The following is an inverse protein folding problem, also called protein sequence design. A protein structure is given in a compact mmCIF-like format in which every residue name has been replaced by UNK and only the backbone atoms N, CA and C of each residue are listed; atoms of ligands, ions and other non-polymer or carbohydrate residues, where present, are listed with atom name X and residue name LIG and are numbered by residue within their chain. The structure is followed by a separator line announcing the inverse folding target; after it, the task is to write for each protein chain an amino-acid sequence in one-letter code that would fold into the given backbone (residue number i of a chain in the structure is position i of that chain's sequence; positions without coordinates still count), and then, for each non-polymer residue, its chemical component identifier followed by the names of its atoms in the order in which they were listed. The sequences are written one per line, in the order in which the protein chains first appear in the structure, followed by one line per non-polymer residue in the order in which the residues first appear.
data_IF_272945277970
#
_entry.id   IF_272945277970
#
_cell.length_a   1.000
_cell.length_b   1.000
_cell.length_c   1.000
_cell.angle_alpha   90.00
_cell.angle_beta   90.00
_cell.angle_gamma   90.00
#
_symmetry.space_group_name_H-M   'P 1'
#
loop_
_entity.id
_entity.type
_entity.pdbx_description
1 polymer ?
#
# COMPACT_ATOMS: atom_id res chain seq x y z
N UNK A 1 -14.97 6.44 28.24
CA UNK A 1 -14.55 6.88 26.52
C UNK A 1 -15.50 6.45 25.70
N UNK A 2 -16.62 5.13 26.40
CA UNK A 2 -17.71 4.75 25.04
C UNK A 2 -18.99 5.74 25.16
N UNK A 3 -19.08 6.74 26.29
CA UNK A 3 -20.12 7.58 26.31
C UNK A 3 -19.80 8.68 24.93
N UNK A 4 -18.64 8.73 24.87
CA UNK A 4 -18.29 10.01 23.42
C UNK A 4 -18.62 9.61 22.28
N UNK A 5 -18.73 7.79 22.14
CA UNK A 5 -19.57 7.70 20.69
C UNK A 5 -21.31 7.08 21.15
N UNK A 6 -22.00 8.00 22.15
CA UNK A 6 -23.72 7.43 22.24
C UNK A 6 -23.99 6.63 23.17
N UNK A 7 -22.47 5.47 23.36
CA UNK A 7 -23.03 4.43 24.32
C UNK A 7 -22.58 4.46 25.92
N UNK A 8 -24.03 4.17 25.93
CA UNK A 8 -23.93 4.63 27.68
C UNK A 8 -24.46 3.06 28.46
N UNK A 9 -23.44 2.71 29.18
CA UNK A 9 -24.59 1.58 29.74
C UNK A 9 -25.35 1.50 30.59
N UNK A 10 -26.08 0.26 31.00
CA UNK A 10 -27.03 0.41 31.82
C UNK A 10 -26.85 1.17 33.56
N UNK A 11 -25.49 0.89 34.17
CA UNK A 11 -25.03 1.34 34.88
C UNK A 11 -24.85 2.99 35.17
N UNK A 12 -24.55 3.41 34.10
CA UNK A 12 -24.87 4.93 33.54
C UNK A 12 -26.32 5.59 33.59
N UNK A 13 -27.63 4.56 33.37
CA UNK A 13 -28.89 4.96 33.11
C UNK A 13 -29.06 5.21 31.21
N UNK A 14 -28.12 4.08 30.81
CA UNK A 14 -27.98 3.56 29.45
C UNK A 14 -28.96 2.69 29.17
N UNK A 15 -28.74 2.19 27.79
CA UNK A 15 -29.63 0.85 27.34
C UNK A 15 -28.67 -0.20 27.17
N UNK A 16 -27.85 0.15 27.37
CA UNK A 16 -26.23 -1.14 26.94
C UNK A 16 -26.05 -1.68 28.04
N UNK A 17 -26.11 -3.49 28.10
CA UNK A 17 -25.52 -4.28 29.11
C UNK A 17 -23.72 -4.06 28.55
N UNK A 18 -23.80 -4.21 29.95
CA UNK A 18 -21.88 -4.50 30.16
C UNK A 18 -21.61 -5.67 31.06
N UNK A 19 -20.93 -6.91 29.99
CA UNK A 19 -20.39 -7.79 30.83
C UNK A 19 -19.05 -7.92 30.96
N UNK A 20 -18.16 -7.79 32.11
CA UNK A 20 -16.77 -7.77 32.87
C UNK A 20 -16.45 -9.39 32.17
N UNK A 21 -15.80 -9.47 30.66
CA UNK A 21 -15.06 -11.26 30.84
C UNK A 21 -13.59 -10.77 31.08
N UNK A 22 -12.99 -12.12 31.53
CA UNK A 22 -11.70 -12.57 30.87
C UNK A 22 -11.25 -13.89 30.06
N UNK A 23 -11.05 -13.62 28.75
CA UNK A 23 -10.53 -14.61 27.62
C UNK A 23 -9.86 -15.77 28.31
N UNK A 24 -8.64 -15.34 28.75
CA UNK A 24 -7.62 -15.99 29.28
C UNK A 24 -8.34 -17.02 30.58
N UNK A 25 -9.39 -16.45 31.32
CA UNK A 25 -9.38 -17.39 32.85
C UNK A 25 -10.97 -17.91 32.56
N UNK A 26 -11.40 -17.22 31.28
CA UNK A 26 -12.95 -17.82 31.14
C UNK A 26 -13.82 -16.94 31.85
N UNK A 27 -13.42 -16.37 32.71
CA UNK A 27 -14.46 -15.39 33.65
C UNK A 27 -15.61 -14.78 33.21
N UNK A 28 -16.60 -14.75 33.53
CA UNK A 28 -17.53 -13.69 33.11
C UNK A 28 -18.20 -14.18 31.47
N UNK A 29 -17.55 -15.26 30.76
CA UNK A 29 -18.18 -15.97 29.84
C UNK A 29 -19.88 -16.24 29.35
N UNK A 30 -20.20 -16.86 31.21
CA UNK A 30 -21.34 -17.74 31.06
C UNK A 30 -22.18 -16.40 30.71
N UNK A 31 -21.78 -15.56 31.61
CA UNK A 31 -23.18 -14.29 31.99
C UNK A 31 -22.80 -13.45 30.03
N UNK A 32 -22.05 -13.34 29.71
CA UNK A 32 -21.74 -12.93 28.50
C UNK A 32 -22.60 -13.38 27.77
N UNK A 33 -23.11 -15.01 27.53
CA UNK A 33 -23.96 -15.61 26.51
C UNK A 33 -25.80 -15.35 27.03
N UNK A 34 -25.57 -15.17 28.70
CA UNK A 34 -27.08 -15.37 28.92
C UNK A 34 -27.43 -13.96 28.69
N UNK A 35 -26.62 -13.17 28.68
CA UNK A 35 -27.08 -11.20 28.39
C UNK A 35 -27.35 -11.71 27.03
N UNK A 36 -26.23 -12.35 26.33
CA UNK A 36 -26.47 -12.07 24.24
C UNK A 36 -27.78 -12.89 24.38
N UNK A 37 -28.17 -13.65 24.64
CA UNK A 37 -29.37 -14.54 24.41
C UNK A 37 -30.52 -13.78 25.27
N UNK A 38 -30.36 -12.92 26.14
CA UNK A 38 -31.45 -12.32 26.74
C UNK A 38 -31.81 -11.66 25.78
N UNK A 39 -30.97 -10.12 25.16
CA UNK A 39 -30.69 -9.77 24.20
C UNK A 39 -31.41 -10.01 22.92
N UNK A 40 -31.26 -10.90 22.50
CA UNK A 40 -32.02 -11.58 21.29
C UNK A 40 -33.65 -12.08 21.23
N UNK A 41 -33.82 -12.35 22.53
CA UNK A 41 -34.96 -12.92 23.02
C UNK A 41 -36.06 -11.13 23.12
N UNK A 42 -35.31 -9.93 23.42
CA UNK A 42 -35.69 -9.03 23.56
C UNK A 42 -36.48 -8.63 22.01
N UNK A 43 -35.43 -8.64 21.39
CA UNK A 43 -35.10 -8.01 19.72
C UNK A 43 -36.39 -9.32 19.01
N UNK A 44 -36.75 -9.97 19.66
CA UNK A 44 -37.67 -10.79 19.07
C UNK A 44 -37.49 -10.99 17.39
N UNK A 45 -36.29 -11.80 17.06
CA UNK A 45 -35.59 -12.25 15.77
C UNK A 45 -36.58 -13.41 15.14
N UNK A 46 -37.38 -12.65 13.59
CA UNK A 46 -38.21 -13.45 13.27
C UNK A 46 -37.80 -13.72 11.43
N UNK A 47 -38.40 -14.86 11.13
CA UNK A 47 -37.39 -15.15 9.89
C UNK A 47 -37.97 -15.97 9.00
N UNK A 48 -39.07 -15.90 8.08
CA UNK A 48 -39.72 -16.54 6.98
C UNK A 48 -38.80 -17.68 6.26
N UNK A 49 -39.47 -18.95 6.48
CA UNK A 49 -38.36 -19.93 6.14
C UNK A 49 -39.18 -20.23 4.58
N UNK A 50 -40.01 -20.33 4.19
CA UNK A 50 -40.87 -20.57 3.14
C UNK A 50 -40.81 -19.31 2.24
N UNK A 51 -39.98 -18.22 2.06
CA UNK A 51 -39.34 -17.33 1.40
C UNK A 51 -38.20 -17.77 0.22
N UNK A 52 -38.24 -16.74 -1.16
CA UNK A 52 -37.25 -17.52 -1.69
C UNK A 52 -35.32 -17.23 -0.81
N UNK A 53 -34.86 -17.87 -0.97
CA UNK A 53 -33.64 -18.00 0.12
C UNK A 53 -33.05 -16.62 -0.49
N UNK A 54 -32.39 -15.60 0.55
CA UNK A 54 -31.30 -14.86 0.72
C UNK A 54 -31.08 -14.69 1.46
N UNK A 55 -29.33 -14.19 1.73
CA UNK A 55 -28.57 -13.65 2.26
C UNK A 55 -27.54 -13.36 2.36
N UNK A 56 -26.02 -13.31 2.98
CA UNK A 56 -25.11 -12.44 2.48
C UNK A 56 -23.73 -13.53 2.86
N UNK A 57 -22.91 -13.18 1.60
CA UNK A 57 -21.74 -14.11 1.80
C UNK A 57 -20.84 -13.07 2.82
N UNK A 58 -20.27 -14.20 4.02
CA UNK A 58 -19.41 -13.86 4.90
C UNK A 58 -17.98 -13.37 5.22
N UNK A 59 -17.66 -14.49 3.74
CA UNK A 59 -16.44 -14.78 3.38
C UNK A 59 -16.09 -15.82 2.04
N UNK A 60 -15.15 -15.41 1.48
CA UNK A 60 -14.69 -16.47 0.28
C UNK A 60 -13.33 -16.60 -0.40
N UNK A 61 -13.27 -18.29 -0.31
CA UNK A 61 -11.99 -18.81 -0.07
C UNK A 61 -11.88 -19.93 -2.01
N UNK A 62 -10.82 -19.95 -1.81
CA UNK A 62 -10.36 -20.79 -2.84
C UNK A 62 -9.55 -22.20 -2.37
N UNK A 63 -10.28 -23.53 -2.54
CA UNK A 63 -10.19 -24.49 -1.88
C UNK A 63 -9.59 -25.56 -2.90
N UNK A 64 -8.05 -26.44 -2.86
CA UNK A 64 -7.77 -27.47 -3.83
C UNK A 64 -8.98 -28.34 -3.77
N UNK A 65 -9.17 -29.03 -5.29
CA UNK A 65 -10.53 -29.75 -4.91
C UNK A 65 -11.70 -29.53 -4.94
N UNK A 66 -12.11 -28.32 -4.60
CA UNK A 66 -13.43 -28.21 -4.47
C UNK A 66 -13.95 -26.72 -5.22
N UNK A 67 -13.06 -25.91 -5.61
CA UNK A 67 -12.73 -24.67 -6.23
C UNK A 67 -13.04 -23.68 -5.19
N UNK A 68 -13.76 -22.31 -5.62
CA UNK A 68 -14.62 -21.62 -4.73
C UNK A 68 -15.49 -21.80 -4.21
N UNK A 69 -14.83 -21.27 -2.70
CA UNK A 69 -16.48 -21.66 -1.64
C UNK A 69 -16.43 -20.37 -0.93
N UNK A 70 -17.94 -20.53 -0.89
CA UNK A 70 -18.35 -19.44 -0.08
C UNK A 70 -18.94 -20.31 1.29
N UNK A 71 -18.25 -19.01 2.31
CA UNK A 71 -19.11 -19.07 3.66
C UNK A 71 -20.42 -17.90 3.76
N UNK A 72 -21.58 -18.54 4.06
CA UNK A 72 -22.81 -17.83 4.13
C UNK A 72 -23.25 -17.68 4.97
N UNK A 73 -23.94 -16.90 5.51
CA UNK A 73 -25.53 -16.74 6.49
C UNK A 73 -26.74 -16.32 5.77
N UNK A 74 -27.69 -17.52 5.79
CA UNK A 74 -28.77 -17.14 5.32
C UNK A 74 -29.85 -16.39 6.30
N UNK A 75 -30.47 -15.27 5.50
CA UNK A 75 -31.35 -14.29 6.51
C UNK A 75 -32.87 -14.66 6.48
N UNK A 76 -33.25 -15.00 5.33
CA UNK A 76 -34.53 -15.68 5.25
C UNK A 76 -34.68 -16.87 4.07
N UNK A 77 -35.66 -17.85 4.06
CA UNK A 77 -35.92 -18.80 2.94
C UNK A 77 -35.07 -20.09 3.43
N UNK A 78 -35.19 -21.24 2.96
CA UNK A 78 -34.39 -22.58 3.27
C UNK A 78 -33.46 -22.71 1.79
N UNK A 79 -32.65 -22.67 2.21
CA UNK A 79 -31.21 -23.01 0.54
C UNK A 79 -31.21 -24.47 0.64
N UNK A 80 -31.57 -24.75 -0.66
CA UNK A 80 -31.63 -26.53 -0.57
C UNK A 80 -30.12 -26.71 -1.58
N UNK A 81 -29.67 -27.92 -1.73
CA UNK A 81 -28.50 -28.26 -2.77
C UNK A 81 -29.09 -28.30 -4.03
N UNK A 82 -29.01 -27.91 -5.05
CA UNK A 82 -29.28 -27.85 -6.25
C UNK A 82 -29.84 -26.59 -6.96
N UNK A 83 -30.01 -25.52 -5.85
CA UNK A 83 -30.87 -24.21 -6.03
C UNK A 83 -29.37 -23.29 -6.54
N UNK A 84 -30.35 -22.48 -7.47
CA UNK A 84 -29.35 -21.51 -8.05
C UNK A 84 -29.48 -20.20 -7.74
N UNK A 85 -27.97 -19.51 -7.46
CA UNK A 85 -28.12 -18.11 -6.20
C UNK A 85 -27.26 -17.21 -7.08
N UNK A 86 -26.93 -16.40 -7.14
CA UNK A 86 -26.07 -14.93 -7.45
C UNK A 86 -25.94 -14.26 -6.51
N UNK A 87 -24.27 -13.42 -6.51
CA UNK A 87 -24.06 -13.13 -5.53
C UNK A 87 -22.81 -11.67 -5.93
N UNK A 88 -23.51 -10.61 -6.18
CA UNK A 88 -22.56 -9.55 -6.81
C UNK A 88 -22.51 -10.00 -8.47
N UNK A 89 -21.91 -9.92 -9.16
CA UNK A 89 -20.97 -10.42 -10.22
C UNK A 89 -20.68 -12.11 -10.18
N UNK A 90 -20.84 -13.07 -9.01
CA UNK A 90 -20.93 -14.44 -8.77
C UNK A 90 -21.71 -15.32 -9.06
N UNK A 91 -22.00 -16.22 -9.78
CA UNK A 91 -23.35 -17.03 -9.84
C UNK A 91 -22.43 -18.46 -9.71
N UNK A 92 -23.53 -18.70 -8.89
CA UNK A 92 -23.21 -20.50 -8.41
C UNK A 92 -24.64 -21.44 -8.77
N UNK A 93 -24.15 -22.44 -9.04
CA UNK A 93 -24.97 -23.63 -8.62
C UNK A 93 -24.94 -24.33 -7.52
N UNK A 94 -25.51 -24.71 -6.29
CA UNK A 94 -25.61 -25.05 -5.68
C UNK A 94 -25.16 -26.46 -5.19
N UNK A 95 -23.78 -27.49 -5.36
CA UNK A 95 -23.39 -28.38 -5.42
C UNK A 95 -23.41 -29.57 -4.56
N UNK A 96 -23.15 -28.46 -3.44
CA UNK A 96 -22.49 -29.46 -1.82
C UNK A 96 -22.40 -28.21 -0.71
N UNK A 97 -23.22 -28.47 0.11
CA UNK A 97 -23.60 -27.47 1.41
C UNK A 97 -23.06 -27.93 2.87
N UNK A 98 -22.02 -27.32 3.28
CA UNK A 98 -21.11 -27.72 4.53
C UNK A 98 -21.66 -27.41 6.25
N UNK A 99 -21.88 -27.60 7.00
CA UNK A 99 -21.52 -27.15 8.38
C UNK A 99 -20.03 -26.38 8.48
N UNK A 100 -20.07 -25.88 9.66
CA UNK A 100 -18.75 -25.65 10.48
C UNK A 100 -18.11 -26.80 10.62
N UNK A 101 -18.83 -27.96 11.01
CA UNK A 101 -17.50 -29.20 10.94
C UNK A 101 -17.29 -30.05 10.38
N UNK A 102 -17.53 -29.20 8.67
CA UNK A 102 -17.30 -29.79 7.31
C UNK A 102 -18.42 -31.11 7.39
N UNK A 103 -19.76 -31.20 7.64
CA UNK A 103 -20.08 -32.02 7.33
C UNK A 103 -21.52 -31.94 6.35
N UNK A 104 -21.88 -32.78 5.26
CA UNK A 104 -22.61 -32.37 4.34
C UNK A 104 -23.84 -31.93 4.44
N UNK A 105 -24.52 -30.91 4.25
CA UNK A 105 -26.04 -30.57 4.26
C UNK A 105 -26.90 -30.60 3.66
N UNK A 106 -28.31 -30.74 3.37
CA UNK A 106 -29.33 -31.15 2.35
C UNK A 106 -30.22 -29.39 2.18
N UNK A 107 -29.76 -28.98 3.16
CA UNK A 107 -30.32 -27.78 3.48
C UNK A 107 -30.19 -26.95 4.16
N UNK A 108 -29.94 -25.32 4.69
CA UNK A 108 -29.70 -24.32 5.83
C UNK A 108 -30.80 -23.40 5.71
N UNK A 109 -31.11 -23.27 6.84
CA UNK A 109 -32.13 -22.52 7.48
C UNK A 109 -32.03 -21.10 7.96
N UNK A 110 -32.63 -19.67 7.80
CA UNK A 110 -32.35 -18.84 8.32
C UNK A 110 -31.48 -18.94 9.46
N UNK A 111 -30.67 -17.82 10.15
CA UNK A 111 -29.66 -17.93 10.95
C UNK A 111 -28.50 -18.83 11.25
N UNK A 112 -28.60 -19.71 10.19
CA UNK A 112 -27.32 -20.77 10.10
C UNK A 112 -26.49 -19.90 9.08
N UNK A 113 -25.23 -20.43 9.14
CA UNK A 113 -23.81 -20.66 8.89
C UNK A 113 -23.68 -21.48 8.15
N UNK A 114 -23.12 -21.66 6.64
CA UNK A 114 -23.13 -22.67 5.81
C UNK A 114 -21.55 -22.18 4.80
N UNK A 115 -20.88 -23.33 4.20
CA UNK A 115 -20.26 -23.58 3.17
C UNK A 115 -20.45 -23.78 1.97
N UNK A 116 -20.80 -23.04 1.00
CA UNK A 116 -21.60 -23.62 -0.63
C UNK A 116 -20.16 -23.72 -1.62
N UNK A 117 -20.08 -24.65 -2.38
CA UNK A 117 -19.76 -25.44 -3.11
C UNK A 117 -20.36 -25.05 -4.51
N UNK A 118 -19.57 -24.57 -5.63
CA UNK A 118 -20.03 -24.57 -6.86
C UNK A 118 -20.37 -23.05 -7.78
N UNK A 119 -19.46 -21.97 -7.46
CA UNK A 119 -19.56 -20.86 -7.58
C UNK A 119 -18.85 -20.67 -8.84
N UNK A 120 -19.30 -20.05 -9.45
CA UNK A 120 -18.22 -19.75 -10.97
C UNK A 120 -17.13 -19.02 -11.26
N UNK A 121 -17.20 -17.97 -9.76
CA UNK A 121 -16.32 -16.68 -9.60
C UNK A 121 -16.62 -16.89 -8.11
N UNK A 122 -14.93 -16.64 -7.41
CA UNK A 122 -15.13 -15.99 -6.28
C UNK A 122 -16.07 -14.82 -5.49
N UNK A 123 -17.50 -14.63 -4.98
CA UNK A 123 -18.04 -13.42 -4.21
C UNK A 123 -17.52 -12.82 -3.62
N UNK A 124 -17.45 -11.50 -4.02
CA UNK A 124 -16.84 -10.65 -2.30
C UNK A 124 -18.01 -10.60 -0.80
N UNK A 125 -16.88 -10.28 0.13
CA UNK A 125 -17.76 -10.59 0.96
C UNK A 125 -18.16 -9.35 1.81
N UNK A 126 -19.66 -9.39 2.30
CA UNK A 126 -20.95 -8.51 2.24
C UNK A 126 -21.32 -8.49 1.45
N UNK A 127 -21.42 -9.50 -0.17
CA UNK A 127 -22.29 -9.77 -0.80
C UNK A 127 -23.60 -9.73 -0.56
N UNK A 128 -25.43 -9.26 -0.80
CA UNK A 128 -26.04 -9.86 -0.81
C UNK A 128 -26.40 -11.29 -1.75
N UNK A 129 -26.60 -12.38 -1.58
CA UNK A 129 -26.96 -13.03 -2.36
C UNK A 129 -28.30 -13.66 -2.10
N UNK A 130 -29.07 -13.51 -3.96
CA UNK A 130 -30.07 -14.15 -3.34
C UNK A 130 -30.52 -15.75 -4.68
N UNK A 131 -31.34 -16.22 -4.16
CA UNK A 131 -31.68 -17.57 -4.84
C UNK A 131 -32.78 -17.80 -5.65
N UNK A 132 -32.31 -18.21 -6.99
CA UNK A 132 -33.58 -17.87 -8.25
C UNK A 132 -33.76 -19.47 -8.26
N UNK A 133 -35.48 -20.22 -8.86
CA UNK A 133 -35.52 -21.57 -9.43
C UNK A 133 -35.13 -21.57 -11.39
N UNK A 134 -34.09 -20.64 -11.66
CA UNK A 134 -34.26 -20.31 -12.92
C UNK A 134 -32.73 -20.00 -12.77
N UNK A 135 -32.09 -21.00 -13.40
CA UNK A 135 -30.58 -21.06 -13.84
C UNK A 135 -30.30 -19.77 -14.74
N UNK A 136 -31.12 -19.62 -15.72
CA UNK A 136 -30.97 -18.59 -16.80
C UNK A 136 -30.85 -17.01 -16.03
N UNK A 137 -31.56 -16.84 -15.56
CA UNK A 137 -32.14 -15.73 -14.33
C UNK A 137 -30.74 -15.23 -13.91
N UNK A 138 -30.41 -16.37 -12.79
CA UNK A 138 -28.99 -15.92 -11.49
C UNK A 138 -27.91 -15.77 -12.91
N UNK A 139 -27.26 -16.37 -13.80
CA UNK A 139 -26.44 -15.99 -14.76
C UNK A 139 -26.85 -14.81 -14.95
N UNK A 140 -27.93 -13.97 -16.05
CA UNK A 140 -28.10 -12.97 -16.20
C UNK A 140 -27.98 -12.59 -15.30
N UNK A 141 -28.09 -12.22 -14.22
CA UNK A 141 -28.41 -10.98 -12.98
C UNK A 141 -27.03 -10.66 -12.45
N UNK A 142 -25.85 -11.99 -12.51
CA UNK A 142 -24.49 -11.92 -12.15
C UNK A 142 -23.58 -11.29 -13.26
N UNK A 143 -23.90 -11.46 -14.78
CA UNK A 143 -23.13 -10.74 -15.74
C UNK A 143 -24.01 -9.47 -15.79
N UNK A 144 -25.10 -9.04 -15.94
CA UNK A 144 -25.56 -7.45 -15.44
C UNK A 144 -24.73 -6.99 -14.54
N UNK A 145 -24.80 -7.62 -13.39
CA UNK A 145 -23.95 -6.99 -11.93
C UNK A 145 -22.69 -6.58 -12.85
N UNK A 146 -21.92 -7.37 -13.54
CA UNK A 146 -20.39 -7.44 -13.89
C UNK A 146 -20.09 -6.72 -14.52
N UNK A 147 -20.66 -6.30 -15.48
CA UNK A 147 -21.00 -5.14 -16.65
C UNK A 147 -21.28 -4.00 -16.13
N UNK A 148 -22.04 -3.91 -15.11
CA UNK A 148 -22.30 -2.36 -14.29
C UNK A 148 -20.91 -1.98 -13.47
N UNK A 149 -20.52 -3.01 -12.65
CA UNK A 149 -19.02 -2.96 -11.98
C UNK A 149 -18.02 -2.41 -13.12
N UNK A 150 -17.97 -3.23 -14.28
CA UNK A 150 -16.97 -2.35 -15.75
C UNK A 150 -17.40 -1.12 -15.83
N UNK A 151 -18.55 -0.68 -16.52
CA UNK A 151 -18.70 0.76 -16.60
C UNK A 151 -18.83 1.42 -15.85
N UNK A 152 -18.87 1.01 -14.40
CA UNK A 152 -18.26 2.14 -13.56
C UNK A 152 -16.91 2.23 -13.41
N UNK A 153 -15.62 1.21 -13.42
CA UNK A 153 -14.28 1.56 -13.67
C UNK A 153 -14.23 1.76 -14.96
N UNK A 154 -14.51 1.77 -16.15
CA UNK A 154 -14.47 2.51 -17.01
C UNK A 154 -15.12 3.71 -17.34
N UNK A 155 -15.47 4.71 -16.29
CA UNK A 155 -15.79 6.01 -16.58
C UNK A 155 -16.11 7.05 -15.31
N UNK A 156 -14.89 6.19 -14.36
CA UNK A 156 -14.16 6.87 -13.43
C UNK A 156 -12.85 7.27 -14.27
N UNK A 157 -12.17 6.51 -15.73
CA UNK A 157 -10.71 6.37 -16.31
C UNK A 157 -11.50 7.31 -17.88
N UNK A 158 -11.56 8.44 -18.03
CA UNK A 158 -11.72 9.25 -19.33
C UNK A 158 -10.69 9.09 -19.97
N UNK A 159 -10.32 9.03 -21.40
CA UNK A 159 -9.18 9.17 -21.96
C UNK A 159 -8.26 10.42 -21.60
N UNK A 160 -8.90 11.49 -21.30
CA UNK A 160 -8.95 12.81 -21.15
C UNK A 160 -7.97 13.07 -19.62
N UNK A 161 -8.59 12.44 -18.74
CA UNK A 161 -8.33 12.20 -17.24
C UNK A 161 -6.84 11.38 -17.34
N UNK A 162 -6.96 10.43 -18.29
CA UNK A 162 -5.73 9.20 -17.99
C UNK A 162 -4.49 10.26 -19.02
N UNK A 163 -4.43 10.79 -20.13
CA UNK A 163 -3.98 11.80 -20.56
C UNK A 163 -3.31 13.01 -19.66
N UNK A 164 -4.00 13.89 -19.22
CA UNK A 164 -3.94 14.49 -17.76
C UNK A 164 -3.02 14.19 -16.92
N UNK A 165 -3.56 13.02 -16.25
CA UNK A 165 -2.51 11.92 -15.51
C UNK A 165 -1.36 12.21 -15.48
N UNK A 166 -1.21 11.46 -17.23
CA UNK A 166 -0.32 11.14 -17.53
C UNK A 166 0.98 12.16 -18.15
N UNK A 167 0.34 13.17 -18.28
CA UNK A 167 0.62 14.30 -18.55
C UNK A 167 1.78 15.14 -16.96
N UNK A 168 0.29 15.11 -15.85
CA UNK A 168 1.25 15.61 -14.78
C UNK A 168 2.32 14.82 -14.30
N UNK A 169 2.12 13.36 -14.45
CA UNK A 169 3.43 12.40 -14.05
C UNK A 169 4.61 12.79 -14.66
N UNK A 170 4.85 13.40 -15.93
CA UNK A 170 5.51 13.87 -17.09
C UNK A 170 5.84 14.82 -16.34
N UNK A 171 5.32 16.37 -16.05
CA UNK A 171 5.43 17.88 -15.17
C UNK A 171 6.59 16.88 -13.90
N UNK A 172 6.11 16.08 -12.82
CA UNK A 172 6.46 16.54 -11.28
C UNK A 172 7.60 15.21 -11.19
N UNK A 173 7.95 14.99 -11.91
CA UNK A 173 9.50 14.45 -12.16
C UNK A 173 9.29 12.48 -11.97
N UNK A 174 9.98 11.46 -11.80
CA UNK A 174 9.64 10.65 -11.69
C UNK A 174 9.72 10.06 -10.00
N UNK A 175 8.20 9.78 -9.85
CA UNK A 175 7.35 9.33 -8.32
C UNK A 175 8.19 7.74 -8.51
N UNK A 176 8.60 7.39 -7.99
CA UNK A 176 9.02 6.09 -6.94
C UNK A 176 7.91 5.52 -7.08
N UNK A 177 7.27 4.76 -8.00
CA UNK A 177 6.17 3.73 -8.09
C UNK A 177 6.56 1.99 -7.39
N UNK A 178 5.99 1.85 -6.65
CA UNK A 178 5.86 0.46 -6.17
C UNK A 178 5.00 -0.56 -6.58
N UNK A 179 5.19 -1.50 -7.77
CA UNK A 179 4.06 -2.24 -8.15
C UNK A 179 4.16 -3.31 -7.45
N UNK A 180 2.88 -3.68 -6.89
CA UNK A 180 2.74 -5.34 -5.80
C UNK A 180 1.54 -6.21 -6.72
N UNK A 181 1.96 -6.85 -6.19
CA UNK A 181 0.79 -8.00 -6.34
C UNK A 181 0.62 -8.49 -5.63
N UNK A 182 -0.79 -9.02 -5.20
CA UNK A 182 -1.26 -9.29 -4.11
C UNK A 182 -2.08 -10.70 -4.02
N UNK A 183 -1.48 -11.68 -3.25
CA UNK A 183 -2.41 -12.99 -3.43
C UNK A 183 -2.60 -13.21 -1.54
N UNK A 184 -3.81 -13.87 -1.26
CA UNK A 184 -4.24 -14.09 -0.14
C UNK A 184 -4.90 -15.59 -0.21
N UNK A 185 -5.29 -15.99 0.94
CA UNK A 185 -6.43 -17.31 1.39
C UNK A 185 -7.59 -17.25 1.46
N UNK A 186 -8.30 -15.37 1.71
CA UNK A 186 -9.69 -15.26 1.42
C UNK A 186 -9.52 -13.98 1.16
N UNK A 187 -10.88 -13.46 0.17
CA UNK A 187 -11.16 -12.38 0.05
C UNK A 187 -10.86 -10.85 0.77
N UNK A 188 -11.51 -11.50 2.17
CA UNK A 188 -11.55 -10.49 3.43
C UNK A 188 -10.22 -10.12 3.74
N UNK A 189 -8.91 -11.02 3.45
CA UNK A 189 -7.65 -10.72 3.49
C UNK A 189 -7.12 -9.84 2.58
N UNK A 190 -7.18 -10.03 0.72
CA UNK A 190 -6.97 -9.34 0.13
C UNK A 190 -7.16 -7.99 0.09
N UNK A 191 -8.76 -7.69 0.60
CA UNK A 191 -9.00 -6.44 0.74
C UNK A 191 -8.29 -5.56 1.81
N UNK A 192 -8.43 -6.24 3.21
CA UNK A 192 -7.61 -5.95 4.03
C UNK A 192 -6.34 -5.49 3.49
N UNK A 193 -5.38 -6.45 3.09
CA UNK A 193 -4.28 -5.72 2.59
C UNK A 193 -3.73 -4.89 1.63
N UNK A 194 -4.82 -4.07 0.71
CA UNK A 194 -4.83 -3.46 -0.55
C UNK A 194 -5.41 -2.16 0.14
N UNK A 195 -6.32 -2.12 0.84
CA UNK A 195 -6.73 -0.86 1.70
C UNK A 195 -5.67 -0.26 2.73
N UNK A 196 -4.64 -1.27 3.71
CA UNK A 196 -3.37 -1.59 4.10
C UNK A 196 -2.02 -0.32 3.09
N UNK A 197 -2.07 -1.63 1.96
CA UNK A 197 -1.09 -0.32 1.45
C UNK A 197 -1.26 0.52 0.92
N UNK A 198 -2.46 0.79 0.16
CA UNK A 198 -2.66 2.25 -0.68
C UNK A 198 -2.36 3.44 0.56
N UNK A 199 -2.97 2.89 1.86
CA UNK A 199 -2.52 4.08 3.47
C UNK A 199 -1.27 4.40 3.36
N UNK A 200 -0.20 3.51 2.81
CA UNK A 200 1.73 4.07 3.02
C UNK A 200 1.71 4.55 1.51
N UNK A 201 0.67 5.09 0.48
CA UNK A 201 0.98 5.57 -0.45
C UNK A 201 1.25 7.22 0.31
N UNK A 202 2.65 7.71 0.23
CA UNK A 202 2.70 9.06 0.85
C UNK A 202 3.48 9.94 -0.56
N UNK A 203 3.36 11.24 -0.35
CA UNK A 203 3.29 12.23 -1.68
C UNK A 203 5.01 12.13 -2.63
N UNK A 204 5.79 10.97 -2.49
CA UNK A 204 6.80 11.10 -2.50
C UNK A 204 7.23 9.19 -3.17
N UNK A 205 6.36 8.46 -3.06
CA UNK A 205 6.58 7.04 -2.99
C UNK A 205 4.88 6.65 -3.49
N UNK A 206 4.43 6.55 -4.79
CA UNK A 206 3.01 5.56 -5.22
C UNK A 206 3.20 4.41 -4.85
N UNK A 207 1.93 3.75 -4.33
CA UNK A 207 1.80 1.69 -4.16
C UNK A 207 0.76 1.39 -5.61
N UNK A 208 1.05 0.99 -6.69
CA UNK A 208 0.18 0.23 -7.47
C UNK A 208 0.06 -1.10 -6.98
N UNK A 209 -1.00 -1.50 -6.91
CA UNK A 209 -1.45 -2.96 -7.22
C UNK A 209 -1.93 -3.36 -8.66
N UNK A 210 -1.38 -4.13 -9.05
CA UNK A 210 -1.51 -4.44 -10.48
C UNK A 210 -2.16 -5.49 -10.28
N UNK A 211 -2.24 -6.73 -9.41
CA UNK A 211 -3.30 -7.28 -9.32
C UNK A 211 -3.29 -8.24 -7.87
N UNK A 212 -4.83 -8.43 -8.00
CA UNK A 212 -4.92 -9.17 -6.26
C UNK A 212 -5.94 -9.62 -6.49
N UNK A 213 -5.73 -11.37 -5.77
CA UNK A 213 -6.34 -12.44 -5.74
C UNK A 213 -6.57 -13.68 -4.49
N UNK A 214 -7.08 -14.13 -5.03
CA UNK A 214 -7.15 -15.42 -3.47
C UNK A 214 -6.93 -16.68 -4.53
N UNK A 215 -6.08 -17.03 -3.06
CA UNK A 215 -4.87 -18.42 -3.83
C UNK A 215 -3.81 -18.47 -3.52
N UNK A 216 -3.21 -19.74 -4.37
CA UNK A 216 -1.73 -19.62 -3.90
C UNK A 216 -0.93 -18.96 -5.03
N UNK A 217 0.08 -18.29 -4.86
CA UNK A 217 1.46 -17.87 -5.95
C UNK A 217 1.46 -19.27 -7.09
N UNK A 218 1.01 -18.79 -7.97
CA UNK A 218 1.26 -19.44 -9.16
C UNK A 218 1.86 -18.93 -10.64
N UNK A 219 2.43 -19.68 -11.57
CA UNK A 219 3.41 -19.09 -12.06
C UNK A 219 3.03 -17.99 -13.38
N UNK A 220 1.17 -17.98 -13.30
CA UNK A 220 0.85 -16.76 -14.27
C UNK A 220 1.47 -15.01 -13.64
N UNK A 221 1.20 -15.25 -11.81
CA UNK A 221 1.78 -14.42 -10.72
C UNK A 221 3.01 -14.04 -11.45
N UNK A 222 3.62 -14.76 -11.46
CA UNK A 222 5.28 -14.73 -11.85
C UNK A 222 5.69 -14.47 -13.20
N UNK A 223 4.80 -14.52 -14.12
CA UNK A 223 5.03 -14.35 -15.11
C UNK A 223 4.57 -12.37 -15.53
N UNK A 224 3.40 -12.61 -14.72
CA UNK A 224 2.91 -10.81 -14.22
C UNK A 224 3.63 -9.84 -14.12
N UNK A 225 4.50 -10.71 -12.55
CA UNK A 225 5.86 -9.71 -11.86
C UNK A 225 6.72 -9.37 -12.55
N UNK A 226 7.21 -10.14 -13.52
CA UNK A 226 8.45 -10.35 -14.25
C UNK A 226 8.28 -9.32 -15.32
N UNK A 227 6.72 -9.15 -16.13
CA UNK A 227 6.52 -7.92 -16.59
C UNK A 227 6.45 -6.58 -16.36
N UNK A 228 5.64 -6.43 -15.09
CA UNK A 228 5.67 -5.13 -14.66
C UNK A 228 6.54 -4.98 -13.89
N UNK A 229 8.16 -5.65 -13.41
CA UNK A 229 8.60 -5.18 -12.21
C UNK A 229 8.20 -5.13 -10.84
N UNK A 230 6.71 -6.20 -10.81
CA UNK A 230 6.31 -6.16 -9.67
C UNK A 230 6.93 -7.04 -8.31
N UNK A 231 6.84 -6.51 -7.01
CA UNK A 231 6.92 -7.63 -5.80
C UNK A 231 5.85 -8.21 -5.63
N UNK A 232 5.66 -9.27 -5.32
CA UNK A 232 4.82 -10.64 -5.07
C UNK A 232 4.78 -10.58 -3.54
N UNK A 233 3.63 -10.18 -3.10
CA UNK A 233 3.16 -10.44 -1.78
C UNK A 233 2.02 -11.65 -1.87
N UNK A 234 2.53 -12.31 -0.64
CA UNK A 234 1.85 -13.45 0.04
C UNK A 234 1.29 -13.54 1.39
N UNK A 235 -0.23 -13.86 1.48
CA UNK A 235 -1.05 -13.37 2.92
C UNK A 235 -1.46 -14.84 2.93
N UNK A 236 -0.66 -15.54 3.80
CA UNK A 236 -1.42 -17.08 4.35
C UNK A 236 -0.95 -18.16 3.05
N UNK A 237 -0.67 -17.77 2.27
CA UNK A 237 -0.21 -18.58 0.75
C UNK A 237 1.33 -18.55 0.48
N UNK A 238 0.85 -19.90 -0.52
CA UNK A 238 3.00 -19.82 -0.65
C UNK A 238 2.61 -20.47 -1.70
N UNK A 239 3.92 -19.91 -2.73
CA UNK A 239 4.42 -20.20 -4.16
C UNK A 239 4.32 -21.48 -4.29
N UNK A 240 3.65 -21.88 -5.22
CA UNK A 240 3.77 -23.15 -6.05
C UNK A 240 5.27 -23.67 -6.45
N UNK A 241 6.04 -24.71 -6.83
CA UNK A 241 7.19 -25.48 -7.03
C UNK A 241 7.63 -24.31 -8.42
N UNK A 242 6.23 -24.52 -9.42
CA UNK A 242 7.32 -24.02 -10.32
C UNK A 242 7.18 -22.05 -10.33
N UNK A 243 6.42 -21.60 -9.42
CA UNK A 243 6.44 -20.44 -9.38
C UNK A 243 7.63 -19.75 -8.64
N UNK A 244 7.93 -20.88 -7.67
CA UNK A 244 9.38 -20.58 -6.97
C UNK A 244 10.63 -20.50 -7.91
N UNK A 245 10.75 -21.67 -8.56
CA UNK A 245 11.52 -22.18 -9.31
C UNK A 245 11.76 -20.87 -10.32
N UNK A 246 10.41 -20.45 -10.87
CA UNK A 246 10.64 -19.38 -12.01
C UNK A 246 10.83 -18.03 -11.26
N UNK A 247 10.35 -18.13 -9.86
CA UNK A 247 10.55 -16.28 -9.34
C UNK A 247 12.58 -16.51 -9.35
N UNK A 248 12.63 -17.76 -8.63
CA UNK A 248 13.95 -17.58 -8.16
C UNK A 248 15.10 -17.18 -9.60
N UNK A 249 14.63 -18.14 -10.69
CA UNK A 249 15.40 -17.70 -12.03
C UNK A 249 15.44 -16.39 -12.56
N UNK A 250 14.03 -15.67 -12.29
CA UNK A 250 14.30 -14.53 -12.93
C UNK A 250 14.30 -13.43 -11.93
N UNK A 251 15.01 -13.95 -10.78
CA UNK A 251 15.07 -12.68 -9.41
C UNK A 251 13.82 -11.96 -8.94
N UNK A 252 12.81 -12.85 -8.89
CA UNK A 252 11.37 -11.76 -8.45
C UNK A 252 11.39 -11.89 -7.20
N UNK A 253 11.15 -11.08 -6.67
CA UNK A 253 11.10 -11.06 -5.03
C UNK A 253 9.38 -11.42 -4.43
N UNK A 254 10.03 -12.41 -4.01
CA UNK A 254 7.92 -13.23 -3.33
C UNK A 254 8.35 -13.11 -1.41
N UNK A 255 7.84 -12.84 -0.99
CA UNK A 255 7.26 -12.61 0.20
C UNK A 255 6.29 -12.71 0.62
N UNK A 256 5.72 -13.67 1.87
CA UNK A 256 5.02 -14.34 2.41
C UNK A 256 5.05 -13.95 3.67
N UNK A 257 4.08 -13.78 4.13
CA UNK A 257 3.40 -13.53 5.41
C UNK A 257 2.68 -14.34 6.16
N UNK A 258 2.25 -14.57 7.56
CA UNK A 258 0.95 -14.72 8.30
C UNK A 258 0.42 -13.67 9.26
N UNK A 259 1.38 -12.56 9.61
CA UNK A 259 0.58 -11.39 10.18
C UNK A 259 0.75 -10.33 9.24
N UNK A 260 -0.38 -9.64 9.57
CA UNK A 260 -0.57 -8.67 8.61
C UNK A 260 0.55 -7.60 9.14
N UNK A 261 0.58 -6.90 10.15
CA UNK A 261 1.50 -5.53 10.45
C UNK A 261 2.35 -5.93 10.27
N UNK A 262 3.43 -7.05 9.92
CA UNK A 262 4.82 -7.68 9.48
C UNK A 262 4.91 -7.10 7.97
N UNK A 263 3.63 -7.86 6.93
CA UNK A 263 3.70 -7.71 5.94
C UNK A 263 3.89 -5.87 5.85
N UNK A 264 2.58 -5.20 6.39
CA UNK A 264 3.12 -3.45 6.44
C UNK A 264 4.15 -3.12 6.80
N UNK A 265 4.57 -3.40 7.91
CA UNK A 265 5.82 -2.70 8.43
C UNK A 265 7.19 -2.74 7.30
N UNK A 266 7.22 -4.33 6.80
CA UNK A 266 8.01 -4.70 5.82
C UNK A 266 7.80 -4.11 4.33
N UNK A 267 6.82 -3.59 3.89
CA UNK A 267 6.77 -3.18 2.55
C UNK A 267 6.89 -1.14 3.27
N UNK A 268 6.43 -0.80 3.80
CA UNK A 268 6.84 0.52 4.69
C UNK A 268 8.12 0.79 4.65
N UNK A 269 9.13 -0.33 4.95
CA UNK A 269 10.42 -0.14 5.21
C UNK A 269 10.91 -0.37 3.53
N UNK A 270 10.56 -0.55 2.63
CA UNK A 270 10.89 -1.10 1.40
C UNK A 270 10.57 0.04 0.70
N UNK A 271 9.24 1.14 1.09
CA UNK A 271 9.26 2.43 0.50
C UNK A 271 10.26 3.73 1.08
N UNK A 272 10.37 3.12 2.15
CA UNK A 272 10.82 4.01 2.66
C UNK A 272 12.70 4.32 2.15
N UNK A 273 13.00 3.02 2.04
CA UNK A 273 14.45 2.69 1.41
C UNK A 273 14.51 3.15 -0.31
N UNK A 274 13.54 3.39 -0.69
CA UNK A 274 13.45 3.97 -1.95
C UNK A 274 13.14 5.52 -1.94
N UNK A 275 12.61 5.90 -0.98
CA UNK A 275 13.01 7.34 -0.82
C UNK A 275 14.26 8.14 -0.61
N UNK A 276 15.12 8.23 -2.19
CA UNK A 276 16.53 9.03 -2.07
C UNK A 276 16.68 9.69 -1.52
N UNK A 277 17.36 10.26 -0.09
CA UNK A 277 17.52 11.53 0.66
C UNK A 277 17.52 12.93 -0.69
N UNK A 278 16.74 13.28 -0.70
CA UNK A 278 16.57 14.61 -1.22
C UNK A 278 17.70 15.75 -0.79
N UNK A 279 18.67 15.89 -1.47
CA UNK A 279 19.66 16.64 -0.88
C UNK A 279 19.51 17.96 -1.54
N UNK A 280 18.51 18.81 -0.55
CA UNK A 280 19.03 19.98 -1.25
C UNK A 280 19.83 20.87 -1.06
N UNK A 281 20.02 21.26 -2.27
CA UNK A 281 21.82 22.05 -2.19
C UNK A 281 20.98 23.70 -2.03
N UNK A 282 21.78 24.22 -1.32
CA UNK A 282 21.51 25.53 -0.80
C UNK A 282 22.60 26.29 -0.81
N UNK A 283 23.15 27.09 -1.84
CA UNK A 283 23.90 28.75 -1.97
C UNK A 283 23.97 29.15 -0.75
N UNK A 284 24.60 28.79 0.06
CA UNK A 284 25.32 29.49 1.19
C UNK A 284 25.71 30.77 1.09
N UNK A 285 26.78 31.17 -0.24
CA UNK A 285 27.67 32.11 -0.33
C UNK A 285 28.19 31.99 -2.19
N UNK A 286 28.23 33.59 -2.05
CA UNK A 286 28.82 34.06 -3.61
C UNK A 286 30.32 34.55 -3.53
N UNK A 287 31.23 34.16 -4.46
CA UNK A 287 32.28 34.57 -4.07
C UNK A 287 33.20 35.13 -5.12
N UNK A 288 33.31 36.89 -5.50
CA UNK A 288 34.36 36.86 -6.54
C UNK A 288 35.99 36.51 -6.82
N UNK A 289 36.21 35.67 -7.85
CA UNK A 289 37.80 36.10 -7.85
C UNK A 289 38.45 37.13 -8.38
N UNK A 290 39.24 37.76 -7.42
CA UNK A 290 39.89 38.73 -8.14
C UNK A 290 41.15 38.90 -8.53
N UNK A 291 41.98 37.71 -7.84
CA UNK A 291 43.50 36.90 -8.50
C UNK A 291 43.54 35.52 -8.07
N UNK A 292 44.45 35.29 -8.73
CA UNK A 292 44.93 33.91 -8.16
C UNK A 292 46.76 33.54 -7.91
N UNK A 293 46.90 32.50 -7.25
CA UNK A 293 48.30 32.79 -6.95
C UNK A 293 48.64 31.38 -6.93
N UNK A 294 49.93 30.97 -6.75
CA UNK A 294 50.07 29.34 -6.68
C UNK A 294 50.56 29.47 -5.36
N UNK A 295 50.64 28.49 -4.54
CA UNK A 295 50.52 28.35 -3.28
C UNK A 295 51.39 26.58 -3.33
N UNK A 296 52.93 26.38 -2.57
CA UNK A 296 53.05 24.96 -2.46
C UNK A 296 52.27 24.28 -1.69
N UNK A 297 52.28 23.00 -2.37
CA UNK A 297 51.15 22.01 -1.44
C UNK A 297 49.53 22.29 -1.82
N UNK A 298 49.06 23.08 -2.32
CA UNK A 298 47.67 23.80 -2.31
C UNK A 298 47.27 23.70 -3.96
N UNK A 299 48.35 24.21 -4.80
CA UNK A 299 48.30 24.19 -6.03
C UNK A 299 47.69 25.98 -6.15
N UNK A 300 46.59 25.98 -7.13
CA UNK A 300 46.11 27.40 -7.35
C UNK A 300 45.06 28.30 -6.14
N UNK A 301 44.97 29.30 -6.15
CA UNK A 301 44.19 29.45 -4.79
C UNK A 301 44.00 30.79 -5.41
N UNK A 302 42.84 31.01 -5.31
CA UNK A 302 41.91 32.02 -5.61
C UNK A 302 41.78 33.48 -4.76
N UNK A 303 42.39 34.48 -4.92
CA UNK A 303 42.74 35.57 -3.93
C UNK A 303 41.12 36.51 -4.37
N UNK A 304 39.85 36.39 -3.39
CA UNK A 304 38.72 36.37 -3.83
C UNK A 304 38.06 37.50 -2.51
N UNK A 305 36.83 38.01 -3.23
CA UNK A 305 35.76 38.50 -2.11
C UNK A 305 34.72 37.96 -2.18
N UNK A 306 34.32 37.57 -0.72
CA UNK A 306 32.64 37.41 -0.33
C UNK A 306 32.16 38.51 -0.59
N UNK A 307 30.92 38.12 -2.04
CA UNK A 307 29.77 38.86 -2.53
C UNK A 307 28.77 38.97 -1.44
N UNK A 308 28.28 37.68 -1.35
CA UNK A 308 26.89 38.01 -0.65
C UNK A 308 27.49 36.10 0.52
N UNK A 309 26.90 36.16 1.80
CA UNK A 309 26.65 35.18 2.66
C UNK A 309 27.81 34.87 3.19
N UNK A 310 28.26 33.90 3.37
CA UNK A 310 29.32 33.19 3.76
C UNK A 310 30.12 31.93 3.13
N UNK A 311 31.49 31.94 3.52
CA UNK A 311 32.30 30.64 3.17
C UNK A 311 32.93 29.96 4.21
N UNK A 312 32.71 28.92 4.24
CA UNK A 312 33.02 27.47 4.95
C UNK A 312 34.19 26.44 4.56
N UNK A 313 34.57 26.16 4.94
CA UNK A 313 35.91 25.18 4.63
C UNK A 313 35.29 23.97 4.51
N UNK A 314 36.24 23.34 4.16
CA UNK A 314 35.22 21.70 3.60
C UNK A 314 33.92 21.49 3.12
N UNK A 315 33.32 22.98 2.42
CA UNK A 315 31.87 23.13 2.00
C UNK A 315 31.88 22.77 -0.04
N UNK A 316 30.88 22.34 -0.11
CA UNK A 316 30.88 21.93 -1.79
C UNK A 316 30.75 23.60 -2.43
N UNK A 317 31.73 23.72 -3.33
CA UNK A 317 31.76 24.40 -4.30
C UNK A 317 31.37 24.42 -5.82
N UNK A 318 30.91 25.03 -6.75
CA UNK A 318 30.94 25.35 -7.99
C UNK A 318 31.65 26.55 -8.30
N UNK A 319 32.38 26.03 -9.17
CA UNK A 319 32.88 27.64 -9.98
C UNK A 319 32.19 27.48 -11.71
N UNK A 320 32.22 29.04 -11.49
CA UNK A 320 30.90 29.17 -12.72
C UNK A 320 32.35 30.69 -13.51
N UNK A 321 32.16 30.47 -14.58
CA UNK A 321 32.61 31.17 -15.45
C UNK A 321 31.92 31.48 -16.66
N UNK A 322 31.72 33.19 -16.42
CA UNK A 322 30.54 33.63 -18.06
C UNK A 322 29.26 33.42 -17.51
N UNK A 323 28.48 33.05 -15.93
CA UNK A 323 27.60 32.11 -16.08
C UNK A 323 27.70 30.92 -16.22
N UNK A 324 28.32 30.34 -16.64
CA UNK A 324 28.25 28.64 -16.85
C UNK A 324 29.23 28.00 -15.77
N UNK A 325 28.65 27.12 -15.12
CA UNK A 325 28.89 25.67 -14.24
C UNK A 325 30.49 25.01 -15.10
N UNK A 326 31.61 25.53 -14.69
CA UNK A 326 33.02 24.89 -15.39
C UNK A 326 33.79 23.80 -14.74
N UNK A 327 33.80 23.76 -13.11
CA UNK A 327 33.78 22.71 -12.09
C UNK A 327 33.12 22.76 -10.77
N UNK A 328 32.61 21.47 -10.41
CA UNK A 328 32.53 21.42 -9.13
C UNK A 328 33.07 20.33 -8.09
N UNK A 329 33.25 20.84 -6.86
CA UNK A 329 34.37 19.98 -5.99
C UNK A 329 33.92 20.73 -4.26
N UNK A 330 35.07 20.50 -4.07
CA UNK A 330 34.70 21.03 -2.49
C UNK A 330 36.16 21.91 -2.16
N UNK A 331 36.38 22.91 -1.01
CA UNK A 331 36.91 23.64 -0.67
C UNK A 331 37.45 23.20 0.35
N UNK A 332 39.07 23.10 0.20
CA UNK A 332 40.19 22.10 0.68
C UNK A 332 40.74 23.22 1.21
N UNK A 333 40.82 24.49 0.90
CA UNK A 333 41.77 25.58 1.45
C UNK A 333 40.57 26.36 1.80
N UNK A 334 40.93 27.16 2.93
CA UNK A 334 40.40 28.66 3.18
C UNK A 334 41.32 29.75 4.06
N UNK A 335 41.70 30.49 3.70
CA UNK A 335 42.60 31.56 4.38
C UNK A 335 42.45 32.94 4.23
N UNK A 336 42.43 33.88 5.15
CA UNK A 336 42.72 35.31 5.61
C UNK A 336 43.78 35.61 6.16
N UNK A 337 44.70 36.70 4.49
CA UNK A 337 46.01 36.84 4.32
C UNK A 337 46.80 35.25 5.02
N UNK A 338 47.34 35.61 5.97
CA UNK A 338 48.46 34.24 6.30
C UNK A 338 47.97 33.33 7.14
N UNK A 339 46.47 33.17 7.58
CA UNK A 339 46.12 32.16 8.59
C UNK A 339 45.06 31.58 7.87
N UNK A 340 44.96 30.24 8.44
CA UNK A 340 43.47 29.12 8.28
C UNK A 340 42.30 29.57 8.75
N UNK A 341 41.56 29.74 8.10
CA UNK A 341 40.14 30.16 8.72
C UNK A 341 38.85 29.02 8.63
N UNK A 342 38.72 28.65 9.36
CA UNK A 342 36.96 27.92 9.38
C UNK A 342 36.02 28.38 8.42
N UNK A 343 35.46 29.73 8.62
CA UNK A 343 34.32 30.73 8.09
C UNK A 343 35.24 31.98 7.65
N UNK A 344 34.38 32.41 6.31
CA UNK A 344 34.51 34.21 6.07
C UNK A 344 33.23 34.56 5.67
N UNK A 345 32.88 35.73 6.49
CA UNK A 345 31.40 36.23 6.10
C UNK A 345 31.86 37.27 4.71
N UNK A 346 30.54 37.81 4.33
CA UNK A 346 30.43 38.69 3.47
C UNK A 346 31.62 40.48 3.34
N UNK A 347 31.37 40.44 2.31
CA UNK A 347 32.54 41.62 2.39
C UNK A 347 33.92 41.41 2.58
N UNK A 348 34.63 40.31 2.97
CA UNK A 348 36.13 39.98 3.47
C UNK A 348 36.76 39.18 2.18
N UNK A 349 38.13 39.55 2.36
CA UNK A 349 38.83 39.42 1.47
C UNK A 349 39.03 37.98 2.20
N UNK A 350 39.33 37.07 1.02
CA UNK A 350 39.99 35.43 1.51
C UNK A 350 40.85 34.62 0.31
N UNK A 351 41.29 33.93 0.68
CA UNK A 351 41.97 32.83 -0.29
C UNK A 351 41.42 31.57 -0.69
N UNK A 352 40.78 31.05 -1.19
CA UNK A 352 40.55 29.48 -1.50
C UNK A 352 40.69 29.07 -2.73
N UNK A 353 41.41 27.87 -2.39
CA UNK A 353 41.67 26.47 -2.90
C UNK A 353 40.39 25.66 -3.31
N UNK A 354 40.62 25.03 -4.09
CA UNK A 354 39.71 24.30 -4.76
C UNK A 354 40.27 22.48 -5.12
N UNK A 355 39.41 21.45 -4.66
CA UNK A 355 39.88 20.31 -4.48
C UNK A 355 40.05 20.03 -6.30
N UNK A 356 41.43 19.22 -6.24
CA UNK A 356 41.64 18.96 -8.04
C UNK A 356 41.67 20.16 -8.97
N UNK A 357 41.35 20.99 -8.54
CA UNK A 357 41.15 22.03 -9.85
C UNK A 357 42.34 23.38 -9.65
N UNK A 358 42.65 23.78 -10.88
CA UNK A 358 44.13 24.26 -10.89
C UNK A 358 43.69 25.57 -11.67
N UNK A 359 42.31 25.45 -13.32
CA UNK A 359 42.53 26.10 -14.05
C UNK A 359 41.85 27.55 -13.58
N UNK A 360 41.53 27.82 -12.80
CA UNK A 360 40.79 29.03 -11.58
C UNK A 360 41.39 30.76 -12.40
N UNK A 361 40.73 31.67 -12.54
CA UNK A 361 40.94 32.71 -13.68
C UNK A 361 39.97 33.79 -12.81
N UNK A 362 40.72 34.96 -13.16
CA UNK A 362 40.31 36.50 -12.53
C UNK A 362 39.40 36.49 -13.74
N UNK A 363 38.11 36.99 -11.94
CA UNK A 363 36.77 37.06 -12.83
C UNK A 363 35.82 35.88 -12.93
N UNK A 364 35.78 34.58 -12.58
CA UNK A 364 35.24 33.52 -12.13
C UNK A 364 34.38 34.05 -10.85
N UNK A 365 33.30 32.86 -10.71
CA UNK A 365 32.56 33.38 -9.53
C UNK A 365 32.59 31.79 -8.97
N UNK A 366 32.69 31.91 -7.02
CA UNK A 366 32.62 30.78 -6.61
C UNK A 366 31.27 30.55 -6.11
N UNK A 367 30.20 29.77 -6.05
CA UNK A 367 29.42 29.24 -5.19
C UNK A 367 29.64 28.34 -4.35
N UNK A 368 29.38 28.84 -3.33
CA UNK A 368 29.29 27.68 -2.15
C UNK A 368 28.30 27.25 -1.34
N UNK A 369 27.93 26.29 -1.92
CA UNK A 369 26.61 24.79 -1.06
C UNK A 369 26.84 24.78 0.04
N UNK A 370 25.99 24.67 0.97
CA UNK A 370 25.45 23.43 1.94
C UNK A 370 24.63 22.48 1.52
N UNK A 371 24.67 20.79 2.03
CA UNK A 371 23.83 20.16 2.25
C UNK A 371 23.30 20.04 3.21
N UNK A 372 21.69 19.82 2.89
CA UNK A 372 20.65 19.98 4.21
C UNK A 372 20.15 18.67 3.49
N UNK A 373 20.29 17.88 4.34
CA UNK A 373 19.36 15.95 4.50
C UNK A 373 18.50 16.59 5.00
N UNK A 374 17.32 16.90 3.99
CA UNK A 374 16.17 17.01 4.80
C UNK A 374 15.41 15.49 4.89
#
# INVERSE_FOLDING_TARGET
DLTKYEVVSEDLGGDVPVVQISAITGDGIDDLLETLNLVAEIEELKSNYDSEPSGFIIESRMEVGKGNVATIIVKRGTLKSGDFIYAGSAFCRVKSIFDHNGKTLKSVTPGSPADIIGWDDSPIAGDQFVATKNQKLAKSKAEENKNKLKEFDDTSYTVESRVSEMMQLLQEGELNTINIIVKADTNGSVEAIKDSLLKLSDGDVNIQIVHAAVGGIVLSDVDLAGATGSLIVGFNVRPDSQARNMGQSKGIDIRTYNIIYELIDDISEAVRGQLTVKTEETVIGMVNVQTTFRAPKVGVVAGSVVAEGKVDLDAKARLLRDGVVIYEGSIVSLRRFKDNVETVNEGLECGIGLSDYKDIKQGDVIEVLSLIHI
#
